data_IF_017712494304
#
_entry.id   IF_017712494304
#
_cell.length_a   1.000
_cell.length_b   1.000
_cell.length_c   1.000
_cell.angle_alpha   90.00
_cell.angle_beta   90.00
_cell.angle_gamma   90.00
#
_symmetry.space_group_name_H-M   'P 1'
#
loop_
_entity.id
_entity.type
_entity.pdbx_description
1 polymer ?
#
# COMPACT_ATOMS: atom_id res chain seq x y z
N UNK A 1 -48.78 13.33 -34.38
CA UNK A 1 -47.82 13.54 -32.92
C UNK A 1 -46.94 12.60 -32.61
N UNK A 2 -45.48 12.81 -33.19
CA UNK A 2 -44.36 12.13 -33.29
C UNK A 2 -43.59 13.00 -32.01
N UNK A 3 -43.70 12.14 -30.75
CA UNK A 3 -42.67 12.17 -29.51
C UNK A 3 -41.09 12.22 -29.57
N UNK A 4 -40.38 13.57 -29.65
CA UNK A 4 -39.33 13.23 -29.90
C UNK A 4 -38.40 12.50 -28.17
N UNK A 5 -38.08 11.50 -28.35
CA UNK A 5 -37.14 11.04 -27.00
C UNK A 5 -35.62 11.78 -26.99
N UNK A 6 -35.70 12.34 -26.16
CA UNK A 6 -34.34 13.16 -25.62
C UNK A 6 -33.53 11.58 -25.13
N UNK A 7 -32.87 11.37 -25.47
CA UNK A 7 -31.79 10.30 -24.93
C UNK A 7 -30.69 10.95 -23.87
N UNK A 8 -30.73 11.91 -23.26
CA UNK A 8 -29.52 12.31 -22.41
C UNK A 8 -28.75 10.70 -21.79
N UNK A 9 -27.85 11.29 -22.95
CA UNK A 9 -26.42 10.07 -22.36
C UNK A 9 -25.60 10.79 -20.78
N UNK A 10 -25.85 10.36 -19.88
CA UNK A 10 -24.83 10.53 -18.67
C UNK A 10 -23.46 9.96 -19.33
N UNK A 11 -22.53 10.77 -19.89
CA UNK A 11 -21.51 10.28 -19.91
C UNK A 11 -20.81 10.36 -18.26
N UNK A 12 -20.58 8.72 -18.23
CA UNK A 12 -19.86 8.43 -16.62
C UNK A 12 -18.08 8.46 -17.17
N UNK A 13 -17.72 9.68 -16.40
CA UNK A 13 -16.35 10.35 -16.72
C UNK A 13 -15.77 8.58 -15.59
N UNK A 14 -15.46 7.74 -16.19
CA UNK A 14 -14.42 6.83 -15.61
C UNK A 14 -13.21 8.13 -16.06
N UNK A 15 -12.51 8.29 -14.34
CA UNK A 15 -11.60 9.46 -13.74
C UNK A 15 -10.38 8.12 -14.20
N UNK A 16 -10.12 8.16 -15.31
CA UNK A 16 -8.60 7.79 -15.56
C UNK A 16 -7.43 8.67 -15.09
N UNK A 17 -7.15 8.48 -13.94
CA UNK A 17 -6.29 9.34 -13.06
C UNK A 17 -5.08 9.15 -13.89
N UNK A 18 -4.44 10.01 -14.95
CA UNK A 18 -3.32 10.35 -15.39
C UNK A 18 -2.63 10.82 -14.24
N UNK A 19 -1.15 9.52 -14.36
CA UNK A 19 -0.05 10.07 -13.33
C UNK A 19 0.85 11.53 -14.16
N UNK A 20 1.09 12.52 -13.58
CA UNK A 20 2.02 13.97 -14.38
C UNK A 20 3.02 12.94 -14.21
N UNK A 21 3.81 13.88 -15.96
CA UNK A 21 5.18 12.90 -16.84
C UNK A 21 6.10 13.83 -15.20
N UNK A 22 6.97 12.70 -14.81
CA UNK A 22 7.87 13.05 -13.45
C UNK A 22 9.10 12.61 -14.06
N UNK A 23 9.96 13.42 -14.60
CA UNK A 23 11.34 13.20 -14.97
C UNK A 23 12.47 13.15 -13.85
N UNK A 24 12.57 11.92 -13.06
CA UNK A 24 13.44 11.59 -11.90
C UNK A 24 14.66 10.58 -13.19
N UNK A 25 16.23 11.03 -12.47
CA UNK A 25 17.27 9.95 -13.17
C UNK A 25 17.69 9.06 -12.08
N UNK A 26 17.47 7.50 -12.55
CA UNK A 26 18.19 6.73 -11.77
C UNK A 26 18.86 7.13 -10.66
N UNK A 27 20.17 7.76 -10.46
CA UNK A 27 20.60 8.26 -9.46
C UNK A 27 20.12 8.52 -8.40
N UNK A 28 19.04 9.85 -8.89
CA UNK A 28 18.14 10.21 -8.08
C UNK A 28 17.38 9.20 -6.70
N UNK A 29 16.71 8.51 -7.82
CA UNK A 29 16.06 7.29 -7.54
C UNK A 29 17.28 6.29 -6.14
N UNK A 30 18.07 6.02 -6.72
CA UNK A 30 18.68 5.78 -5.75
C UNK A 30 19.47 6.48 -4.47
N UNK A 31 19.85 7.34 -4.98
CA UNK A 31 20.23 8.25 -3.49
C UNK A 31 19.09 8.92 -2.46
N UNK A 32 17.80 8.85 -2.97
CA UNK A 32 16.39 8.87 -2.19
C UNK A 32 16.08 7.74 -1.69
N UNK A 33 16.06 6.22 -2.20
CA UNK A 33 15.95 4.78 -1.70
C UNK A 33 17.01 4.78 -0.17
N UNK A 34 18.37 5.25 -0.63
CA UNK A 34 19.42 5.26 0.77
C UNK A 34 19.14 6.26 1.85
N UNK A 35 18.36 7.34 1.40
CA UNK A 35 18.03 8.38 2.58
C UNK A 35 16.66 7.70 3.28
N UNK A 36 15.66 7.39 1.99
CA UNK A 36 14.79 6.66 3.50
C UNK A 36 14.89 5.81 4.12
N UNK A 37 15.43 4.67 3.23
CA UNK A 37 16.02 3.31 4.46
C UNK A 37 16.87 3.71 5.76
N UNK A 38 17.68 4.63 5.23
CA UNK A 38 18.31 5.30 6.76
C UNK A 38 17.56 5.78 7.89
N UNK A 39 16.58 7.26 7.39
CA UNK A 39 15.80 7.66 8.10
C UNK A 39 14.64 6.91 8.70
N UNK A 40 14.49 5.53 8.41
CA UNK A 40 13.36 4.69 8.91
C UNK A 40 14.11 4.48 10.08
N UNK A 41 13.34 4.78 11.30
CA UNK A 41 13.57 5.04 12.97
C UNK A 41 12.50 3.21 13.17
N UNK A 42 11.58 3.38 12.28
CA UNK A 42 10.70 2.09 12.70
C UNK A 42 11.68 0.87 12.15
N UNK A 43 12.35 0.56 11.53
CA UNK A 43 12.80 -0.63 10.95
C UNK A 43 13.16 -1.81 11.78
N UNK A 44 13.31 -2.79 12.37
CA UNK A 44 13.42 -4.13 12.62
C UNK A 44 15.65 -3.24 12.86
N UNK A 45 16.09 -3.37 13.78
CA UNK A 45 17.52 -3.50 14.24
C UNK A 45 18.13 -4.91 13.85
N UNK A 46 19.50 -4.83 13.72
CA UNK A 46 20.51 -6.27 13.89
C UNK A 46 19.97 -6.76 15.04
N UNK A 47 19.22 -8.82 15.31
CA UNK A 47 19.17 -9.29 15.98
C UNK A 47 17.76 -9.07 16.36
N UNK A 48 16.69 -8.33 15.93
CA UNK A 48 15.26 -8.30 16.28
C UNK A 48 14.77 -8.77 15.60
N UNK A 49 15.39 -9.63 14.27
CA UNK A 49 14.97 -10.59 13.00
C UNK A 49 16.01 -11.46 13.10
N UNK A 50 15.20 -12.95 13.51
CA UNK A 50 16.61 -14.24 12.85
C UNK A 50 15.58 -14.96 12.10
N UNK A 51 17.00 -15.35 10.86
CA UNK A 51 15.90 -16.06 9.58
C UNK A 51 16.78 -17.22 9.71
N UNK A 52 16.01 -17.89 9.51
CA UNK A 52 16.21 -19.76 9.10
C UNK A 52 16.02 -19.92 7.42
N UNK A 53 17.38 -19.45 6.65
CA UNK A 53 16.87 -19.90 5.09
C UNK A 53 17.00 -21.41 4.53
N UNK A 54 17.12 -21.98 5.69
CA UNK A 54 17.49 -23.59 5.30
C UNK A 54 18.25 -23.76 4.18
N UNK A 55 17.57 -24.79 3.55
CA UNK A 55 18.01 -25.48 1.94
C UNK A 55 17.70 -24.96 0.71
N UNK A 56 18.55 -25.04 -0.05
CA UNK A 56 18.20 -24.10 -1.54
C UNK A 56 16.93 -25.24 -2.08
N UNK A 57 16.21 -24.80 -3.12
CA UNK A 57 15.33 -25.47 -3.61
C UNK A 57 15.06 -25.13 -5.08
N UNK A 58 15.20 -25.93 -6.24
CA UNK A 58 14.85 -25.29 -7.52
C UNK A 58 13.50 -25.74 -8.48
N UNK A 59 13.02 -25.28 -9.30
CA UNK A 59 11.34 -25.40 -9.98
C UNK A 59 11.05 -27.09 -10.43
N UNK A 60 12.23 -27.86 -10.08
CA UNK A 60 12.41 -29.23 -10.41
C UNK A 60 12.87 -30.39 -9.73
N UNK A 61 12.87 -29.72 -8.13
CA UNK A 61 12.80 -30.65 -7.10
C UNK A 61 11.63 -30.31 -6.28
N UNK A 62 10.64 -31.44 -5.73
CA UNK A 62 9.64 -31.53 -5.54
C UNK A 62 10.00 -31.57 -3.23
N UNK A 63 11.02 -32.05 -2.85
CA UNK A 63 11.85 -32.70 -2.14
C UNK A 63 11.73 -31.17 -1.06
N UNK A 64 11.13 -30.75 -0.34
CA UNK A 64 11.00 -29.80 0.55
C UNK A 64 12.41 -30.04 1.75
N UNK A 65 13.19 -28.67 1.26
CA UNK A 65 14.32 -28.46 1.95
C UNK A 65 14.16 -27.42 3.09
N UNK A 66 13.22 -27.53 3.29
CA UNK A 66 12.80 -26.01 4.47
C UNK A 66 11.75 -26.47 5.77
N UNK A 67 12.05 -27.99 6.25
CA UNK A 67 11.30 -28.17 7.36
C UNK A 67 10.73 -27.30 8.44
N UNK A 68 11.87 -26.18 8.51
CA UNK A 68 11.52 -25.18 9.88
C UNK A 68 10.58 -24.07 9.25
N UNK A 69 9.86 -22.98 10.12
CA UNK A 69 9.59 -22.11 10.05
C UNK A 69 10.62 -21.29 9.95
N UNK A 70 10.56 -20.21 8.44
CA UNK A 70 11.61 -19.19 7.52
C UNK A 70 11.56 -18.03 8.69
N UNK A 71 11.19 -17.56 9.70
CA UNK A 71 11.24 -16.56 10.63
C UNK A 71 11.50 -17.15 11.95
N UNK A 72 12.57 -17.56 12.23
CA UNK A 72 13.56 -18.46 13.29
C UNK A 72 12.65 -17.59 14.42
N UNK A 73 12.65 -15.74 14.92
CA UNK A 73 12.64 -15.30 15.76
C UNK A 73 12.40 -14.00 14.94
N UNK A 74 11.00 -13.54 15.66
CA UNK A 74 10.94 -12.19 15.45
C UNK A 74 10.62 -11.73 17.11
N UNK A 75 11.22 -10.26 17.74
CA UNK A 75 11.29 -9.96 18.91
C UNK A 75 9.77 -8.79 18.53
N UNK A 76 8.94 -9.55 19.73
CA UNK A 76 7.54 -8.77 19.34
C UNK A 76 7.28 -7.06 20.13
N UNK A 77 8.12 -6.67 20.39
CA UNK A 77 8.50 -5.33 20.68
C UNK A 77 8.23 -4.50 19.32
N UNK A 78 9.07 -5.24 17.95
CA UNK A 78 9.03 -4.58 16.51
C UNK A 78 7.26 -4.09 16.38
N UNK A 79 6.42 -5.09 16.89
CA UNK A 79 5.28 -5.29 16.05
C UNK A 79 4.01 -4.24 17.36
N UNK A 80 4.72 -3.88 18.42
CA UNK A 80 4.38 -2.59 19.16
C UNK A 80 4.81 -1.37 18.75
N UNK A 81 5.44 -1.26 17.74
CA UNK A 81 6.44 0.01 17.10
C UNK A 81 4.88 0.79 16.25
N UNK A 82 5.32 2.15 16.18
CA UNK A 82 3.67 3.05 15.67
C UNK A 82 3.81 2.47 13.81
N UNK A 83 4.28 2.36 13.07
CA UNK A 83 4.23 1.83 12.15
C UNK A 83 3.76 0.31 11.49
N UNK A 84 4.22 -0.69 12.35
CA UNK A 84 3.72 -1.79 12.16
C UNK A 84 2.80 -1.73 12.70
N UNK A 85 2.49 -1.93 14.09
CA UNK A 85 0.94 -1.53 14.68
C UNK A 85 -0.67 -0.67 13.42
N UNK A 86 -0.11 -0.20 13.43
CA UNK A 86 -0.95 0.29 12.59
C UNK A 86 -1.19 -0.06 10.93
N UNK A 87 0.23 -0.75 10.65
CA UNK A 87 0.21 -1.78 9.22
C UNK A 87 -0.62 -3.04 9.78
N UNK A 88 -0.48 -3.67 11.11
CA UNK A 88 -1.48 -5.09 11.49
C UNK A 88 -2.47 -4.69 11.87
N UNK A 89 -3.06 -3.23 12.38
CA UNK A 89 -4.52 -3.32 12.47
C UNK A 89 -5.18 -2.85 10.54
N UNK A 90 -4.44 -2.62 9.57
CA UNK A 90 -5.41 -2.69 8.41
C UNK A 90 -5.36 -4.48 7.62
N UNK A 91 -4.81 -5.14 8.16
CA UNK A 91 -4.32 -6.71 7.51
C UNK A 91 -5.52 -6.94 8.31
N UNK A 92 -6.31 -7.14 9.49
CA UNK A 92 -7.71 -7.43 9.84
C UNK A 92 -8.93 -6.86 9.11
N UNK A 93 -8.80 -5.65 8.35
CA UNK A 93 -9.96 -5.53 7.25
C UNK A 93 -10.26 -5.95 6.32
N UNK A 94 -9.58 -7.21 5.82
CA UNK A 94 -9.20 -8.11 4.39
C UNK A 94 -9.39 -8.98 4.26
N UNK A 95 -10.15 -9.91 3.54
CA UNK A 95 -10.27 -11.51 3.36
C UNK A 95 -9.17 -11.83 1.97
N UNK A 96 -8.55 -13.02 2.86
CA UNK A 96 -7.43 -13.31 1.95
C UNK A 96 -8.19 -14.16 0.21
N UNK A 97 -9.59 -14.45 1.09
CA UNK A 97 -10.20 -15.60 -0.12
C UNK A 97 -11.17 -13.97 -1.02
N UNK A 98 -10.48 -14.42 -1.84
CA UNK A 98 -11.74 -12.90 -2.92
C UNK A 98 -13.12 -13.67 -3.24
N UNK A 99 -14.25 -12.83 -3.48
CA UNK A 99 -15.39 -12.64 -3.74
C UNK A 99 -15.78 -12.93 -2.44
N UNK A 100 -15.67 -12.50 -1.12
CA UNK A 100 -16.43 -12.37 -0.30
C UNK A 100 -16.54 -10.81 -0.19
N UNK A 101 -17.52 -10.37 0.64
CA UNK A 101 -17.93 -8.76 0.24
C UNK A 101 -16.62 -8.17 1.65
N UNK A 102 -15.99 -7.42 1.34
CA UNK A 102 -14.63 -6.41 1.93
C UNK A 102 -15.65 -5.16 2.65
N UNK A 103 -15.18 -3.54 3.33
CA UNK A 103 -14.19 -4.78 4.60
C UNK A 103 -14.86 -5.83 5.22
N UNK A 104 -13.90 -6.69 6.27
CA UNK A 104 -14.30 -7.44 7.38
C UNK A 104 -14.77 -6.87 8.50
N UNK A 105 -14.65 -5.12 8.78
CA UNK A 105 -14.79 -4.52 9.85
C UNK A 105 -15.59 -3.68 9.26
N UNK A 106 -16.25 -3.34 10.61
CA UNK A 106 -17.59 -1.81 10.17
C UNK A 106 -16.47 -0.85 9.19
N UNK A 107 -17.22 -0.03 8.35
CA UNK A 107 -16.77 1.24 7.22
C UNK A 107 -16.29 2.07 8.61
N UNK A 108 -16.99 2.51 9.32
CA UNK A 108 -16.19 3.21 10.55
C UNK A 108 -14.81 2.99 11.06
N UNK A 109 -14.82 1.65 11.25
CA UNK A 109 -13.63 1.24 11.98
C UNK A 109 -12.14 1.15 11.12
N UNK A 110 -12.69 0.69 9.74
CA UNK A 110 -11.94 0.61 8.59
C UNK A 110 -11.23 2.16 8.18
N UNK A 111 -12.47 3.51 7.89
CA UNK A 111 -11.45 4.42 7.57
C UNK A 111 -10.80 4.87 9.12
N UNK A 112 -11.39 4.84 10.28
CA UNK A 112 -10.57 4.92 11.32
C UNK A 112 -8.74 4.34 11.66
N UNK A 113 -8.65 3.30 11.21
CA UNK A 113 -7.49 2.63 11.10
C UNK A 113 -6.67 3.27 9.75
N UNK A 114 -7.61 3.45 8.12
CA UNK A 114 -6.63 4.30 7.25
C UNK A 114 -6.19 5.18 7.86
N UNK A 115 -6.68 6.18 8.37
CA UNK A 115 -6.64 7.71 9.12
C UNK A 115 -5.27 7.30 9.77
N UNK A 116 -5.74 6.24 10.58
CA UNK A 116 -4.53 6.41 12.18
C UNK A 116 -3.54 5.54 11.54
N UNK A 117 -3.17 4.89 10.27
CA UNK A 117 -2.33 4.68 9.56
C UNK A 117 -1.50 5.84 8.71
N UNK A 118 -1.86 6.19 8.25
CA UNK A 118 -1.74 7.36 6.68
C UNK A 118 -1.36 8.55 8.01
N UNK A 119 -1.27 8.82 9.33
CA UNK A 119 -1.62 10.03 9.65
C UNK A 119 0.25 9.65 10.99
N UNK A 120 0.27 8.39 10.86
CA UNK A 120 1.48 7.75 11.54
C UNK A 120 2.65 7.73 10.68
N UNK A 121 2.21 7.51 9.07
CA UNK A 121 3.29 7.45 8.33
C UNK A 121 4.08 8.71 7.79
N UNK A 122 3.13 9.33 7.35
CA UNK A 122 2.87 10.73 6.71
C UNK A 122 4.02 11.85 7.87
N UNK A 123 3.87 11.09 9.18
CA UNK A 123 4.71 12.04 10.37
C UNK A 123 5.84 11.14 10.20
N UNK A 124 6.29 10.53 9.55
CA UNK A 124 7.58 9.61 10.24
C UNK A 124 8.24 10.06 9.25
N UNK A 125 9.69 9.97 9.76
CA UNK A 125 11.35 10.96 8.68
C UNK A 125 10.90 10.76 7.19
N UNK A 126 11.20 8.88 6.82
CA UNK A 126 10.84 8.66 5.28
C UNK A 126 10.05 9.50 4.89
N UNK A 127 8.60 9.74 5.22
CA UNK A 127 7.45 9.99 4.27
C UNK A 127 7.73 11.58 4.34
N UNK A 128 8.23 12.46 5.20
CA UNK A 128 9.34 13.72 4.73
C UNK A 128 10.03 14.07 4.19
N UNK A 129 10.75 12.93 4.28
CA UNK A 129 11.65 13.03 3.09
C UNK A 129 11.24 12.91 1.61
N UNK A 130 10.44 12.08 1.07
CA UNK A 130 9.74 11.79 0.11
C UNK A 130 9.18 12.97 -0.17
N UNK A 131 8.27 13.47 0.59
CA UNK A 131 7.16 15.16 0.73
C UNK A 131 8.16 16.05 0.16
N UNK A 132 8.75 15.61 0.84
CA UNK A 132 10.63 17.20 0.69
C UNK A 132 10.39 17.23 -0.89
N UNK A 133 11.37 15.72 -1.63
CA UNK A 133 11.70 15.47 -2.27
C UNK A 133 10.72 15.90 -3.71
N UNK A 134 9.37 15.35 -3.37
CA UNK A 134 8.46 15.45 -4.06
C UNK A 134 7.90 17.30 -4.69
N UNK A 135 7.95 17.83 -3.76
CA UNK A 135 7.82 19.18 -3.52
C UNK A 135 9.15 19.92 -4.05
N UNK A 136 10.04 19.83 -3.96
CA UNK A 136 11.17 20.47 -4.72
C UNK A 136 11.58 19.82 -6.47
N UNK A 137 10.89 18.81 -6.60
CA UNK A 137 10.65 18.68 -8.17
C UNK A 137 9.15 19.18 -8.52
N UNK A 138 8.56 19.96 -7.84
CA UNK A 138 7.11 20.68 -8.18
C UNK A 138 6.17 19.80 -8.28
N UNK A 139 5.92 18.21 -7.85
CA UNK A 139 5.25 16.92 -8.50
C UNK A 139 3.71 17.96 -7.79
N UNK A 140 2.48 17.32 -8.37
CA UNK A 140 1.11 17.88 -8.51
C UNK A 140 1.20 17.13 -6.85
N UNK A 141 1.32 15.74 -6.56
CA UNK A 141 0.62 15.21 -5.48
C UNK A 141 1.53 15.97 -4.20
N UNK A 142 2.65 16.70 -4.39
CA UNK A 142 3.43 17.17 -2.56
C UNK A 142 3.19 18.51 -3.02
N UNK A 143 1.96 19.10 -3.59
CA UNK A 143 1.56 20.61 -3.77
C UNK A 143 1.61 21.23 -2.23
N UNK A 144 1.23 20.48 -1.32
CA UNK A 144 1.12 20.97 0.04
C UNK A 144 0.40 19.65 0.82
N UNK A 145 0.81 19.79 1.95
CA UNK A 145 0.38 18.69 2.98
C UNK A 145 -1.05 17.97 2.94
N UNK A 146 -2.21 18.60 2.69
CA UNK A 146 -3.60 18.46 2.91
C UNK A 146 -3.37 17.62 1.27
N UNK A 147 -3.55 17.60 0.29
CA UNK A 147 -3.20 17.54 -1.23
C UNK A 147 -2.49 16.26 -1.06
N UNK A 148 -1.23 16.12 -0.36
CA UNK A 148 -0.63 14.79 -0.15
C UNK A 148 -1.01 14.20 0.59
N UNK A 149 -1.58 14.27 1.83
CA UNK A 149 -2.33 13.36 2.46
C UNK A 149 -3.45 12.45 1.55
N UNK A 150 -4.18 13.64 0.92
CA UNK A 150 -5.67 13.03 0.44
C UNK A 150 -5.29 12.34 -1.00
N UNK A 151 -4.25 12.57 -1.76
CA UNK A 151 -3.15 11.55 -3.06
C UNK A 151 -3.33 10.06 -2.28
N UNK A 152 -1.91 10.18 -1.26
CA UNK A 152 -1.71 9.18 -0.75
C UNK A 152 -2.86 8.31 -0.43
N UNK A 153 -3.78 8.68 0.48
CA UNK A 153 -5.13 8.11 0.51
C UNK A 153 -6.05 7.35 -1.01
N UNK A 154 -6.08 8.31 -1.49
CA UNK A 154 -6.60 7.97 -2.88
C UNK A 154 -5.55 6.91 -4.12
N UNK A 155 -4.53 6.72 -3.85
CA UNK A 155 -3.46 6.16 -4.38
C UNK A 155 -3.74 4.56 -3.74
N UNK A 156 -3.79 4.62 -2.35
CA UNK A 156 -3.25 3.40 -1.90
C UNK A 156 -4.97 2.66 -1.19
N UNK A 157 -5.78 3.76 -0.82
CA UNK A 157 -6.92 2.94 -0.27
C UNK A 157 -8.64 3.49 -1.10
N UNK A 158 -8.24 3.75 -2.14
CA UNK A 158 -9.12 4.06 -2.79
C UNK A 158 -9.62 2.81 -3.84
N UNK A 159 -10.61 2.30 -3.80
CA UNK A 159 -10.98 1.06 -4.58
C UNK A 159 -11.52 1.55 -5.99
N UNK A 160 -10.98 0.74 -6.82
CA UNK A 160 -10.74 -0.08 -8.49
C UNK A 160 -11.46 -1.38 -8.99
N UNK A 161 -12.36 -0.66 -10.35
CA UNK A 161 -12.97 -2.02 -10.54
C UNK A 161 -11.63 -2.42 -11.65
N UNK A 162 -11.24 -3.70 -11.62
CA UNK A 162 -10.16 -4.27 -12.65
C UNK A 162 -10.82 -5.35 -13.78
N UNK A 163 -12.00 -5.57 -13.78
CA UNK A 163 -13.30 -6.13 -15.33
C UNK A 163 -14.68 -6.22 -14.64
N UNK A 164 -15.17 -5.08 -15.79
CA UNK A 164 -17.16 -5.57 -15.59
C UNK A 164 -17.64 -6.03 -14.24
N UNK A 165 -17.35 -5.17 -12.78
CA UNK A 165 -18.45 -4.63 -12.33
C UNK A 165 -18.52 -4.79 -10.83
N UNK A 166 -17.17 -5.61 -10.34
CA UNK A 166 -17.04 -5.82 -9.15
C UNK A 166 -15.49 -4.48 -8.35
N UNK A 167 -16.04 -3.97 -7.41
CA UNK A 167 -15.47 -2.65 -7.56
C UNK A 167 -14.80 -2.83 -6.20
N UNK A 168 -13.78 -3.90 -6.04
CA UNK A 168 -13.44 -4.74 -4.60
C UNK A 168 -11.80 -5.10 -4.31
N UNK A 169 -11.47 -4.21 -4.84
CA UNK A 169 -9.99 -4.23 -4.39
C UNK A 169 -8.92 -2.99 -4.28
N UNK A 170 -8.54 -2.57 -3.68
CA UNK A 170 -7.75 -0.92 -3.28
C UNK A 170 -5.99 -1.21 -3.81
N UNK A 171 -5.15 -0.26 -3.94
CA UNK A 171 -3.74 -0.66 -4.26
C UNK A 171 -2.76 -0.94 -3.20
N UNK A 172 -3.47 -0.98 -1.98
CA UNK A 172 -2.78 -1.19 -0.48
C UNK A 172 -2.90 -3.19 -0.67
N UNK A 173 -3.98 -3.26 -0.50
CA UNK A 173 -4.55 -4.71 -1.03
C UNK A 173 -3.25 -5.61 -1.35
N UNK A 174 -3.61 -5.25 -3.09
CA UNK A 174 -2.72 -5.61 -4.28
C UNK A 174 -1.28 -6.21 -4.18
N UNK A 175 -0.64 -5.22 -2.94
CA UNK A 175 0.71 -4.54 -2.87
C UNK A 175 0.74 -5.36 -1.47
N UNK A 176 0.57 -5.24 -0.52
CA UNK A 176 0.69 -5.45 0.73
C UNK A 176 0.19 -6.96 1.34
N UNK A 177 -1.18 -7.16 1.16
CA UNK A 177 -2.09 -7.90 1.57
C UNK A 177 -1.83 -9.41 0.87
N UNK A 178 -1.64 -8.96 -0.77
CA UNK A 178 -1.82 -10.50 -1.96
C UNK A 178 -3.30 -10.66 -1.90
N UNK A 179 -3.68 -11.44 -2.94
CA UNK A 179 -4.50 -11.98 -3.22
C UNK A 179 -3.71 -13.85 -3.35
N UNK A 180 -4.69 -14.34 -2.71
CA UNK A 180 -4.82 -15.53 -3.17
C UNK A 180 -5.43 -15.68 -4.41
N UNK A 181 -4.59 -15.68 -5.78
CA UNK A 181 -4.79 -16.47 -6.96
C UNK A 181 -4.61 -18.02 -6.13
N UNK A 182 -5.90 -18.59 -5.87
CA UNK A 182 -6.40 -19.59 -6.01
C UNK A 182 -6.95 -20.12 -7.51
#
# INVERSE_FOLDING_TARGET
MLRYLVFTFVFGQSLSQTVPPFFVQRAELLEMSKKLRQADTNKAQRGQVSISYQGHTDSRNDVDNANNKFFAYVNESLLSKPSFSRFIALTDNFHRETGIQEPRVSVREEQEEINAFLDTILESQPWKLLYKFLNEKRHPFAKDPVTFRKTMYQLWFWHYSRAKGKTDTSGFEHVFIGEDIL
#
